data_IF_771084328640
#
_entry.id   IF_771084328640
#
_cell.length_a   1.000
_cell.length_b   1.000
_cell.length_c   1.000
_cell.angle_alpha   90.00
_cell.angle_beta   90.00
_cell.angle_gamma   90.00
#
_symmetry.space_group_name_H-M   'P 1'
#
loop_
_entity.id
_entity.type
_entity.pdbx_description
1 polymer ?
#
# COMPACT_ATOMS: atom_id res chain seq x y z
N UNK A 1 4.27 -8.78 -3.64
CA UNK A 1 3.27 -8.18 -5.01
C UNK A 1 1.68 -8.40 -4.33
N UNK A 2 1.18 -7.58 -4.21
CA UNK A 2 -0.41 -7.60 -4.26
C UNK A 2 -1.27 -6.85 -5.17
N UNK A 3 -2.07 -7.93 -6.22
CA UNK A 3 -2.71 -6.79 -7.04
C UNK A 3 -3.90 -7.30 -6.91
N UNK A 4 -4.97 -6.29 -6.00
CA UNK A 4 -6.62 -6.85 -6.30
C UNK A 4 -7.56 -5.73 -7.22
N UNK A 5 -8.31 -6.25 -7.81
CA UNK A 5 -9.15 -5.59 -8.71
C UNK A 5 -10.27 -6.29 -9.03
N UNK A 6 -11.67 -4.83 -8.82
CA UNK A 6 -12.99 -5.18 -9.41
C UNK A 6 -13.27 -4.82 -10.43
N UNK A 7 -14.32 -5.41 -10.70
CA UNK A 7 -15.15 -4.87 -12.16
C UNK A 7 -16.64 -4.17 -11.47
N UNK A 8 -16.86 -3.06 -11.89
CA UNK A 8 -18.68 -2.51 -11.26
C UNK A 8 -18.99 -2.07 -12.85
N UNK A 9 -20.31 -2.34 -12.94
CA UNK A 9 -21.15 -1.65 -13.70
C UNK A 9 -22.00 -0.22 -13.08
N UNK A 10 -20.54 0.29 -13.41
CA UNK A 10 -21.35 2.11 -12.71
C UNK A 10 -19.96 2.97 -13.55
N UNK A 11 -20.74 4.13 -13.17
CA UNK A 11 -19.35 5.22 -13.57
C UNK A 11 -18.62 5.12 -12.53
N UNK A 12 -17.13 5.89 -12.47
CA UNK A 12 -16.16 5.81 -11.66
C UNK A 12 -16.20 7.27 -10.63
N UNK A 13 -17.48 8.01 -10.52
CA UNK A 13 -17.46 9.15 -9.60
C UNK A 13 -16.82 8.67 -8.04
N UNK A 14 -17.53 7.66 -7.84
CA UNK A 14 -17.55 7.40 -6.34
C UNK A 14 -15.91 6.58 -6.05
N UNK A 15 -15.65 5.62 -7.00
CA UNK A 15 -14.76 5.28 -6.61
C UNK A 15 -12.93 6.60 -6.82
N UNK A 16 -13.13 7.43 -7.91
CA UNK A 16 -12.71 8.56 -7.52
C UNK A 16 -12.75 9.25 -6.50
N UNK A 17 -13.62 9.98 -5.89
CA UNK A 17 -13.68 9.84 -4.33
C UNK A 17 -13.16 9.10 -3.56
N UNK A 18 -13.32 7.50 -3.85
CA UNK A 18 -12.52 7.31 -2.25
C UNK A 18 -11.03 7.27 -2.53
N UNK A 19 -10.60 6.82 -3.95
CA UNK A 19 -8.92 7.22 -4.03
C UNK A 19 -8.15 8.48 -4.13
N UNK A 20 -9.05 9.62 -3.93
CA UNK A 20 -8.56 10.74 -3.54
C UNK A 20 -8.83 10.96 -2.28
N UNK A 21 -9.26 10.10 -1.17
CA UNK A 21 -9.49 10.28 0.29
C UNK A 21 -7.66 10.29 0.99
N UNK A 22 -7.32 10.89 1.38
CA UNK A 22 -6.41 11.00 2.65
C UNK A 22 -7.06 10.66 3.93
N UNK A 23 -6.13 9.59 4.40
CA UNK A 23 -6.85 8.76 5.17
C UNK A 23 -6.41 9.89 6.92
N UNK A 24 -5.29 10.09 6.87
CA UNK A 24 -4.50 11.12 8.08
C UNK A 24 -5.40 11.79 8.15
N UNK A 25 -5.33 13.05 6.86
CA UNK A 25 -5.69 14.60 7.01
C UNK A 25 -7.10 14.43 7.37
N UNK A 26 -7.57 14.01 6.15
CA UNK A 26 -9.29 14.13 5.53
C UNK A 26 -10.04 15.40 5.01
N UNK A 27 -8.98 16.12 5.14
CA UNK A 27 -8.47 17.41 4.48
C UNK A 27 -7.69 18.04 3.03
N UNK A 28 -7.01 16.88 3.02
CA UNK A 28 -6.01 17.00 1.64
C UNK A 28 -6.29 16.06 1.07
N UNK A 29 -6.79 16.07 -0.15
CA UNK A 29 -6.80 15.12 -1.22
C UNK A 29 -5.57 14.48 -1.88
N UNK A 30 -5.93 12.85 -1.98
CA UNK A 30 -4.28 12.69 -3.01
C UNK A 30 -4.31 12.84 -4.24
N UNK A 31 -3.22 13.23 -5.02
CA UNK A 31 -3.51 13.90 -6.21
C UNK A 31 -3.72 12.75 -6.96
N UNK A 32 -4.94 12.92 -7.83
CA UNK A 32 -5.05 12.12 -9.40
C UNK A 32 -3.70 12.10 -10.20
N UNK A 33 -3.31 11.62 -11.29
CA UNK A 33 -2.80 11.41 -11.86
C UNK A 33 -3.03 11.08 -13.23
N UNK A 34 -2.80 10.93 -14.56
CA UNK A 34 -3.18 10.36 -15.74
C UNK A 34 -1.89 9.75 -16.06
N UNK A 35 -2.13 9.10 -17.29
CA UNK A 35 -1.21 7.99 -17.96
C UNK A 35 0.32 8.36 -18.10
N UNK A 36 0.59 9.71 -18.41
CA UNK A 36 1.78 10.67 -18.30
C UNK A 36 2.66 10.62 -17.02
N UNK A 37 2.04 10.55 -15.82
CA UNK A 37 2.17 10.59 -14.77
C UNK A 37 2.17 12.07 -13.66
N UNK A 38 1.37 13.09 -14.86
CA UNK A 38 1.07 14.37 -14.60
C UNK A 38 -0.07 14.43 -13.23
N UNK A 39 -0.04 15.37 -12.49
CA UNK A 39 -1.52 15.51 -11.39
C UNK A 39 -2.82 16.07 -12.66
N UNK A 40 -3.48 15.72 -11.93
CA UNK A 40 -4.63 16.47 -12.91
C UNK A 40 -5.28 17.33 -12.29
N UNK A 41 -5.76 18.17 -13.08
CA UNK A 41 -6.64 19.51 -13.00
C UNK A 41 -8.04 18.82 -12.53
N UNK A 42 -8.85 19.47 -11.75
CA UNK A 42 -10.35 19.14 -11.75
C UNK A 42 -11.03 19.05 -12.78
N UNK A 43 -11.02 19.90 -13.54
CA UNK A 43 -11.78 19.86 -15.39
C UNK A 43 -11.41 18.42 -15.59
N UNK A 44 -9.83 18.25 -15.99
CA UNK A 44 -10.02 16.83 -16.12
C UNK A 44 -10.80 15.59 -15.27
N UNK A 45 -10.24 16.23 -14.27
CA UNK A 45 -11.22 14.61 -13.33
C UNK A 45 -12.74 14.42 -13.53
N UNK A 46 -13.59 15.88 -14.00
CA UNK A 46 -14.83 15.76 -14.31
C UNK A 46 -15.07 15.19 -15.57
N UNK A 47 -14.24 15.69 -16.30
CA UNK A 47 -13.94 14.85 -18.07
C UNK A 47 -13.63 13.42 -17.79
N UNK A 48 -13.10 13.06 -16.89
CA UNK A 48 -13.11 11.39 -16.71
C UNK A 48 -14.00 10.68 -16.39
N UNK A 49 -15.09 11.66 -15.17
CA UNK A 49 -16.36 11.05 -14.46
C UNK A 49 -17.32 11.35 -15.82
N UNK A 50 -17.42 12.49 -16.54
CA UNK A 50 -18.21 12.00 -17.86
C UNK A 50 -18.29 11.19 -18.58
N UNK A 51 -17.17 10.54 -18.94
CA UNK A 51 -16.26 9.20 -19.54
C UNK A 51 -16.79 8.36 -19.38
N UNK A 52 -16.89 8.53 -18.03
CA UNK A 52 -16.80 6.61 -17.26
C UNK A 52 -18.65 6.78 -16.75
N UNK A 53 -19.13 7.81 -17.20
CA UNK A 53 -21.23 7.51 -16.71
C UNK A 53 -21.16 7.09 -18.26
N UNK A 54 -21.22 8.13 -19.34
CA UNK A 54 -20.75 7.29 -20.52
C UNK A 54 -20.86 6.00 -20.83
N UNK A 55 -19.34 5.30 -20.60
CA UNK A 55 -19.48 4.36 -20.79
C UNK A 55 -20.51 3.19 -19.68
N UNK A 56 -20.60 3.73 -18.47
CA UNK A 56 -20.93 2.54 -17.69
C UNK A 56 -20.52 1.57 -16.81
N UNK A 57 -18.84 1.80 -17.33
CA UNK A 57 -17.90 0.09 -16.01
C UNK A 57 -17.06 1.11 -15.84
N UNK A 58 -16.73 0.67 -15.00
CA UNK A 58 -15.14 0.68 -13.81
C UNK A 58 -14.50 -0.43 -14.16
N UNK A 59 -12.93 -0.50 -13.54
CA UNK A 59 -12.31 -1.36 -12.85
C UNK A 59 -11.50 -0.20 -12.61
N UNK A 60 -11.80 -1.05 -11.16
CA UNK A 60 -10.64 -0.53 -9.87
C UNK A 60 -9.43 -1.60 -9.87
N UNK A 61 -8.01 -0.99 -9.67
CA UNK A 61 -7.43 -1.69 -9.26
C UNK A 61 -6.23 -1.63 -8.24
N UNK A 62 -6.38 -2.25 -6.98
CA UNK A 62 -4.95 -2.04 -5.99
C UNK A 62 -3.35 -2.42 -6.48
N UNK A 63 -2.63 -1.68 -6.61
CA UNK A 63 -1.28 -1.79 -7.02
C UNK A 63 -0.21 -1.79 -6.01
N UNK A 64 0.19 -3.20 -5.02
CA UNK A 64 1.10 -2.49 -4.07
C UNK A 64 2.34 -3.84 -4.14
N UNK A 65 3.53 -3.29 -4.13
CA UNK A 65 4.81 -4.22 -4.02
C UNK A 65 4.58 -5.05 -2.92
N UNK A 66 5.47 -5.93 -2.94
CA UNK A 66 5.65 -6.94 -1.63
C UNK A 66 5.94 -5.83 -0.26
N UNK A 67 5.06 -6.24 0.60
CA UNK A 67 5.63 -5.30 1.92
C UNK A 67 7.50 -5.37 2.53
N UNK A 68 8.45 -6.97 2.26
CA UNK A 68 9.74 -6.23 2.15
C UNK A 68 10.28 -5.44 1.54
N UNK A 69 9.78 -4.93 -0.28
CA UNK A 69 10.55 -4.24 -0.96
C UNK A 69 9.85 -2.74 -0.87
N UNK A 70 11.36 -1.97 -0.15
CA UNK A 70 11.98 -0.77 -0.48
C UNK A 70 11.33 -0.05 -2.17
N UNK A 71 9.71 0.79 -2.13
CA UNK A 71 10.03 1.30 -3.25
C UNK A 71 9.19 2.68 -3.00
N UNK A 72 9.94 3.51 -3.54
CA UNK A 72 9.25 5.01 -3.54
C UNK A 72 8.30 5.42 -3.94
N UNK A 73 7.43 6.49 -3.74
CA UNK A 73 6.32 7.11 -4.36
C UNK A 73 5.90 6.89 -5.53
N UNK A 74 7.52 7.77 -6.12
CA UNK A 74 7.82 8.09 -7.45
C UNK A 74 7.90 6.55 -8.22
N UNK A 75 8.59 5.67 -7.78
CA UNK A 75 8.53 4.33 -8.38
C UNK A 75 7.38 3.62 -8.40
N UNK A 76 6.92 3.22 -7.22
CA UNK A 76 5.40 2.94 -7.66
C UNK A 76 4.37 3.87 -8.46
N UNK A 77 4.09 4.87 -8.48
CA UNK A 77 3.84 5.71 -9.44
C UNK A 77 4.54 5.42 -11.04
N UNK A 78 5.49 5.08 -11.27
CA UNK A 78 6.25 4.80 -12.63
C UNK A 78 5.75 3.34 -12.93
N UNK A 79 6.24 1.89 -11.93
CA UNK A 79 5.81 1.28 -12.47
C UNK A 79 4.42 0.85 -12.41
N UNK A 80 3.29 1.62 -11.89
CA UNK A 80 1.49 1.47 -12.30
C UNK A 80 1.80 1.55 -13.25
N UNK A 81 2.51 2.96 -13.90
CA UNK A 81 1.92 3.42 -15.30
C UNK A 81 2.40 2.49 -16.11
N UNK A 82 3.74 1.85 -16.09
CA UNK A 82 4.42 0.45 -17.10
C UNK A 82 3.51 -0.68 -17.08
N UNK A 83 2.60 -1.26 -15.93
CA UNK A 83 1.76 -2.16 -15.28
C UNK A 83 0.83 -1.57 -16.21
N UNK A 84 -0.15 -0.41 -16.56
CA UNK A 84 -1.12 0.01 -16.80
C UNK A 84 -1.27 -0.32 -18.42
N UNK A 85 -0.18 0.58 -18.82
CA UNK A 85 0.57 0.40 -20.41
C UNK A 85 0.30 -0.60 -20.66
N UNK A 86 1.19 -1.45 -20.14
CA UNK A 86 0.83 -2.76 -20.77
C UNK A 86 -0.62 -3.72 -21.00
N UNK A 87 -1.34 -3.19 -19.59
CA UNK A 87 -2.50 -4.46 -19.44
C UNK A 87 -3.62 -3.40 -20.75
N UNK A 88 -3.50 -2.11 -20.72
CA UNK A 88 -4.09 -1.80 -21.34
C UNK A 88 -3.75 -0.65 -22.37
N UNK A 89 -2.79 -0.12 -22.56
CA UNK A 89 -2.19 1.04 -23.84
C UNK A 89 -2.88 0.43 -25.57
N UNK A 90 -3.07 -0.84 -25.75
CA UNK A 90 -3.79 -0.68 -26.77
C UNK A 90 -5.04 -0.67 -27.05
N UNK A 91 -5.55 -0.29 -25.94
CA UNK A 91 -7.36 -0.89 -25.65
C UNK A 91 -8.09 0.14 -26.44
N UNK A 92 -8.53 0.47 -27.39
CA UNK A 92 -8.88 1.90 -28.02
C UNK A 92 -9.79 2.59 -27.24
N UNK A 93 -10.98 2.25 -26.39
CA UNK A 93 -11.65 2.87 -25.31
C UNK A 93 -11.30 3.07 -23.94
N UNK A 94 -9.96 2.17 -23.82
CA UNK A 94 -9.71 2.34 -22.07
C UNK A 94 -9.21 3.90 -22.33
N UNK A 95 -8.87 4.23 -20.46
CA UNK A 95 -8.28 5.14 -19.86
C UNK A 95 -8.47 4.85 -18.43
N UNK A 96 -7.27 5.78 -18.33
CA UNK A 96 -7.27 5.42 -16.82
C UNK A 96 -6.63 6.92 -16.05
N UNK A 97 -6.46 6.20 -14.67
CA UNK A 97 -6.15 7.33 -14.02
C UNK A 97 -5.77 6.75 -12.74
N UNK A 98 -4.72 7.80 -11.81
CA UNK A 98 -4.22 6.69 -10.87
C UNK A 98 -4.00 7.54 -9.05
N UNK A 99 -3.79 7.38 -7.76
CA UNK A 99 -3.54 7.83 -6.97
C UNK A 99 -2.37 6.62 -6.33
N UNK A 100 -1.35 7.45 -5.22
CA UNK A 100 -0.35 6.92 -4.71
C UNK A 100 -0.64 7.31 -3.99
N UNK A 101 -0.67 5.98 -2.74
CA UNK A 101 -0.83 6.48 -1.50
C UNK A 101 0.52 6.14 -0.42
N UNK A 102 0.51 6.74 0.47
CA UNK A 102 1.23 6.54 1.56
C UNK A 102 0.76 7.11 3.21
N UNK A 103 -0.17 6.80 2.98
CA UNK A 103 -0.88 6.28 4.64
C UNK A 103 -1.21 5.04 4.73
N UNK A 104 -0.28 4.57 4.94
CA UNK A 104 -0.12 3.01 5.24
C UNK A 104 1.38 2.51 5.53
N UNK A 105 1.88 1.32 5.60
CA UNK A 105 3.21 1.20 5.91
C UNK A 105 3.33 0.52 4.35
N UNK A 106 2.69 0.19 3.63
CA UNK A 106 2.90 -0.12 2.34
C UNK A 106 2.55 0.75 1.15
N UNK A 107 3.95 1.79 0.87
CA UNK A 107 2.84 2.47 -0.28
C UNK A 107 2.51 1.87 -2.07
N UNK A 108 1.06 2.52 -2.34
CA UNK A 108 0.43 1.58 -3.01
C UNK A 108 -0.18 2.41 -4.15
N UNK A 109 -0.47 2.03 -5.54
CA UNK A 109 -1.14 2.67 -6.14
C UNK A 109 -2.89 2.59 -6.34
N UNK A 110 -4.07 2.87 -6.25
CA UNK A 110 -5.18 2.85 -6.56
C UNK A 110 -5.09 3.38 -8.42
N UNK A 111 -5.79 2.86 -8.63
CA UNK A 111 -6.40 3.27 -10.56
C UNK A 111 -7.59 2.72 -10.51
N UNK A 112 -8.07 3.71 -11.28
CA UNK A 112 -9.57 3.56 -11.99
C UNK A 112 -9.62 3.57 -13.20
N UNK A 113 -9.98 2.69 -14.27
CA UNK A 113 -9.65 2.34 -15.11
C UNK A 113 -11.32 2.31 -15.80
N UNK A 114 -11.58 2.83 -17.16
CA UNK A 114 -13.04 3.31 -17.55
C UNK A 114 -13.04 2.76 -19.07
N UNK A 115 -13.51 2.49 -19.70
CA UNK A 115 -13.64 2.01 -21.21
C UNK A 115 -15.01 0.85 -21.54
N UNK A 116 -15.25 0.32 -23.07
CA UNK A 116 -15.91 -0.41 -22.90
C UNK A 116 -16.01 -1.64 -21.84
N UNK A 117 -17.28 -2.15 -21.98
CA UNK A 117 -17.32 -3.81 -21.18
C UNK A 117 -16.33 -4.76 -21.88
N UNK A 118 -16.32 -4.89 -22.97
CA UNK A 118 -15.37 -6.05 -23.38
C UNK A 118 -13.50 -5.74 -22.75
N UNK A 119 -13.21 -4.23 -22.88
CA UNK A 119 -11.81 -4.28 -22.33
C UNK A 119 -11.86 -4.31 -21.09
N UNK A 120 -12.54 -3.83 -20.10
CA UNK A 120 -12.49 -3.89 -18.24
C UNK A 120 -13.01 -5.00 -18.17
N UNK A 121 -13.60 -5.66 -18.58
CA UNK A 121 -14.19 -7.65 -18.41
C UNK A 121 -12.92 -8.35 -18.22
N UNK A 122 -12.77 -8.83 -17.47
CA UNK A 122 -11.65 -9.83 -17.62
C UNK A 122 -11.89 -11.39 -16.69
N UNK A 123 -11.65 -12.40 -17.96
CA UNK A 123 -11.71 -13.50 -17.51
C UNK A 123 -10.82 -14.22 -16.44
N UNK A 124 -10.75 -15.28 -15.71
CA UNK A 124 -9.76 -15.53 -14.65
C UNK A 124 -8.24 -15.55 -15.10
N UNK A 125 -8.20 -15.69 -16.04
CA UNK A 125 -6.60 -16.38 -16.94
C UNK A 125 -6.42 -14.95 -17.33
N UNK A 126 -7.27 -14.08 -17.39
CA UNK A 126 -6.89 -12.03 -17.80
C UNK A 126 -6.17 -11.77 -16.20
N UNK A 127 -7.21 -12.02 -15.77
CA UNK A 127 -6.42 -11.80 -14.00
C UNK A 127 -5.47 -12.53 -13.47
N UNK A 128 -5.11 -13.99 -13.85
CA UNK A 128 -3.87 -14.07 -13.71
C UNK A 128 -2.69 -13.66 -14.18
N UNK A 129 -2.97 -13.72 -15.69
CA UNK A 129 -1.92 -12.60 -16.56
C UNK A 129 -1.42 -11.54 -15.96
N UNK A 130 -2.12 -10.75 -15.09
CA UNK A 130 -1.95 -9.48 -15.07
C UNK A 130 -1.11 -9.29 -13.61
N UNK A 131 -1.45 -10.77 -12.89
CA UNK A 131 -0.85 -10.53 -11.82
C UNK A 131 0.75 -10.72 -11.93
N UNK A 132 1.28 -11.87 -12.83
CA UNK A 132 2.54 -12.40 -13.20
C UNK A 132 3.08 -10.93 -13.61
N UNK A 133 2.77 -10.24 -14.64
CA UNK A 133 3.04 -8.97 -15.36
C UNK A 133 3.38 -8.05 -14.05
N UNK A 134 2.28 -7.73 -12.70
CA UNK A 134 2.48 -7.14 -11.70
C UNK A 134 3.89 -7.08 -11.38
N UNK A 135 3.49 -8.27 -10.64
CA UNK A 135 5.19 -9.20 -10.32
C UNK A 135 6.37 -8.48 -10.77
N UNK A 136 6.80 -9.22 -12.36
CA UNK A 136 7.62 -8.50 -12.74
C UNK A 136 7.94 -7.01 -13.11
N UNK A 137 6.83 -6.15 -13.26
CA UNK A 137 7.38 -4.72 -13.01
C UNK A 137 7.68 -4.21 -11.64
N UNK A 138 6.96 -4.81 -10.76
CA UNK A 138 7.42 -4.56 -9.34
C UNK A 138 8.35 -5.61 -8.73
N UNK A 139 9.05 -6.40 -9.68
CA UNK A 139 10.34 -6.94 -9.14
C UNK A 139 11.53 -5.97 -8.92
N UNK A 140 12.12 -5.93 -7.18
CA UNK A 140 13.65 -5.30 -7.46
C UNK A 140 14.91 -5.62 -8.59
N UNK A 141 15.56 -4.38 -9.26
CA UNK A 141 16.44 -4.78 -9.46
C UNK A 141 17.34 -5.65 -8.65
N UNK A 142 17.70 -6.82 -8.97
CA UNK A 142 18.81 -7.53 -8.07
C UNK A 142 20.12 -6.15 -7.43
N UNK A 143 20.51 -5.30 -8.56
CA UNK A 143 21.19 -4.51 -8.06
C UNK A 143 21.10 -3.34 -6.65
N UNK A 144 19.50 -3.64 -6.19
CA UNK A 144 19.09 -2.79 -4.89
C UNK A 144 19.08 -3.67 -3.86
N UNK A 145 19.21 -4.88 -4.04
CA UNK A 145 19.35 -6.29 -2.71
C UNK A 145 20.37 -6.30 -2.53
N UNK A 146 21.84 -5.83 -3.29
CA UNK A 146 22.81 -5.43 -2.58
C UNK A 146 23.21 -4.70 -1.62
N UNK A 147 22.55 -3.63 -1.03
CA UNK A 147 21.86 -2.51 -0.25
C UNK A 147 21.87 -3.00 1.40
N UNK A 148 21.32 -4.18 1.47
CA UNK A 148 20.90 -4.65 2.44
C UNK A 148 22.02 -6.00 3.24
N UNK A 149 23.31 -5.13 3.85
CA UNK A 149 23.03 -5.73 5.10
C UNK A 149 24.46 -4.72 5.97
N UNK A 150 23.68 -3.45 6.80
CA UNK A 150 24.04 -3.61 7.50
C UNK A 150 23.50 -3.20 9.09
N UNK A 151 22.24 -3.79 9.48
CA UNK A 151 21.80 -3.91 10.72
C UNK A 151 21.99 -5.10 11.24
N UNK A 152 23.13 -5.47 11.36
CA UNK A 152 23.34 -6.86 12.20
C UNK A 152 25.13 -6.46 12.77
N UNK A 153 25.40 -6.04 13.97
CA UNK A 153 26.75 -6.03 14.20
C UNK A 153 26.75 -4.65 15.01
N UNK A 154 25.95 -4.17 15.99
CA UNK A 154 26.80 -3.32 16.92
C UNK A 154 26.03 -3.36 18.25
N UNK A 155 26.32 -4.73 18.79
CA UNK A 155 26.10 -4.92 20.38
C UNK A 155 26.90 -5.84 20.65
N UNK A 156 28.57 -6.08 21.09
CA UNK A 156 29.33 -6.69 21.82
C UNK A 156 29.73 -5.66 22.63
N UNK A 157 29.86 -5.55 24.27
CA UNK A 157 30.91 -5.56 24.83
C UNK A 157 31.67 -4.80 24.40
N UNK A 158 31.96 -3.52 25.11
CA UNK A 158 33.27 -2.87 25.58
C UNK A 158 33.04 -2.22 26.61
N UNK A 159 33.54 -3.45 27.68
CA UNK A 159 33.35 -3.22 29.37
C UNK A 159 34.20 -4.32 29.85
N UNK A 160 35.54 -3.70 29.67
CA UNK A 160 36.26 -4.38 30.20
C UNK A 160 37.73 -3.24 30.34
N UNK A 161 38.00 -2.74 31.44
CA UNK A 161 39.11 -2.42 32.35
C UNK A 161 39.15 -2.05 33.56
N UNK A 162 39.77 -2.47 34.09
CA UNK A 162 40.02 -2.65 35.75
C UNK A 162 40.63 -1.36 36.09
N UNK A 163 40.24 -0.65 37.11
CA UNK A 163 41.30 -0.43 38.72
C UNK A 163 40.46 0.03 39.42
N UNK A 164 40.15 -0.66 40.37
CA UNK A 164 40.24 -0.22 41.84
C UNK A 164 39.49 0.96 42.52
N UNK A 165 39.31 0.66 43.79
CA UNK A 165 39.35 1.62 44.89
C UNK A 165 38.62 0.65 45.96
N UNK A 166 39.13 0.44 47.09
CA UNK A 166 38.70 -0.39 48.43
C UNK A 166 37.78 0.95 49.03
N UNK A 167 36.99 0.34 50.33
CA UNK A 167 37.04 0.31 51.56
C UNK A 167 35.91 -0.37 52.24
N UNK A 168 35.65 -1.13 52.83
CA UNK A 168 35.01 -1.86 53.98
C UNK A 168 34.05 -0.51 54.72
N UNK A 169 32.49 -1.65 55.02
CA UNK A 169 32.86 -1.70 56.41
C UNK A 169 30.97 -2.20 56.37
N UNK A 170 30.47 -3.33 57.09
CA UNK A 170 29.62 -3.97 57.97
C UNK A 170 28.49 -2.96 57.72
N UNK A 171 27.02 -4.29 58.15
CA UNK A 171 26.79 -5.36 58.64
C UNK A 171 25.16 -5.09 58.79
N UNK A 172 24.50 -6.30 58.55
CA UNK A 172 23.06 -6.46 59.49
C UNK A 172 21.54 -6.25 58.67
N UNK A 173 20.56 -7.11 58.84
CA UNK A 173 19.46 -6.94 59.78
C UNK A 173 18.36 -6.53 58.55
N UNK A 174 17.56 -7.81 57.71
CA UNK A 174 16.41 -8.32 58.06
C UNK A 174 15.01 -7.22 57.62
N UNK A 175 13.92 -7.86 56.94
CA UNK A 175 12.17 -7.47 56.97
C UNK A 175 11.91 -6.36 56.29
N UNK A 176 10.87 -7.10 55.42
CA UNK A 176 9.87 -7.82 55.47
C UNK A 176 8.66 -7.40 54.58
N UNK A 177 7.63 -8.24 54.06
CA UNK A 177 6.38 -7.88 53.76
C UNK A 177 6.43 -7.91 52.01
N UNK A 178 5.90 -8.33 50.99
CA UNK A 178 4.41 -8.50 50.75
C UNK A 178 3.42 -7.49 49.96
N UNK A 179 3.50 -7.76 48.43
CA UNK A 179 1.74 -8.11 48.34
C UNK A 179 1.78 -8.32 46.54
N UNK A 180 1.24 -9.22 46.33
CA UNK A 180 0.12 -9.34 44.70
C UNK A 180 0.02 -8.78 43.22
N UNK A 181 -0.04 -9.45 42.39
CA UNK A 181 -1.11 -9.87 41.42
C UNK A 181 -0.97 -8.76 40.63
N UNK A 182 -1.24 -8.46 39.50
CA UNK A 182 -1.96 -9.70 38.45
C UNK A 182 -1.59 -9.54 36.91
N UNK A 183 -0.89 -10.07 36.26
CA UNK A 183 -2.24 -11.15 34.99
C UNK A 183 -3.32 -10.03 34.78
N UNK A 184 -3.45 -9.99 33.40
CA UNK A 184 -3.16 -10.47 32.36
C UNK A 184 -3.59 -9.56 31.15
N UNK A 185 -2.32 -9.13 29.89
CA UNK A 185 -3.29 -8.28 28.42
C UNK A 185 -3.91 -9.23 27.56
N UNK A 186 -5.13 -9.31 27.72
CA UNK A 186 -6.46 -9.93 26.77
C UNK A 186 -6.05 -9.31 25.61
N UNK A 187 -5.47 -10.77 24.50
CA UNK A 187 -5.54 -10.68 22.99
C UNK A 187 -7.06 -10.19 22.68
N UNK A 188 -6.73 -9.35 21.91
CA UNK A 188 -8.17 -9.50 20.78
C UNK A 188 -7.66 -9.73 19.36
N UNK A 189 -8.05 -10.71 18.99
CA UNK A 189 -7.98 -11.10 17.72
C UNK A 189 -9.28 -10.46 16.71
N UNK A 190 -8.59 -10.31 15.68
CA UNK A 190 -9.51 -10.00 14.07
C UNK A 190 -10.90 -9.83 13.68
N UNK A 191 -11.57 -8.75 13.77
CA UNK A 191 -12.88 -8.96 12.78
C UNK A 191 -12.89 -8.73 11.33
N UNK A 192 -13.52 -9.64 11.10
CA UNK A 192 -13.94 -10.18 10.01
C UNK A 192 -15.21 -9.07 9.25
N UNK A 193 -15.20 -8.43 8.20
CA UNK A 193 -16.31 -7.69 7.61
C UNK A 193 -16.88 -8.94 6.69
N UNK A 194 -17.85 -9.40 7.01
CA UNK A 194 -18.32 -10.23 5.79
C UNK A 194 -20.16 -9.46 5.44
N UNK A 195 -20.29 -9.93 4.67
CA UNK A 195 -21.31 -8.89 3.91
C UNK A 195 -23.37 -8.88 4.07
N UNK A 196 -23.58 -7.60 3.81
CA UNK A 196 -24.96 -7.79 3.74
C UNK A 196 -25.35 -6.13 3.51
N UNK A 197 -26.49 -5.82 2.75
CA UNK A 197 -27.14 -6.23 1.51
C UNK A 197 -28.53 -6.66 2.27
N UNK A 198 -29.03 -5.66 1.55
CA UNK A 198 -30.76 -5.22 2.07
C UNK A 198 -31.65 -4.32 1.75
N UNK A 199 -32.22 -3.81 0.11
CA UNK A 199 -33.16 -3.17 -0.23
C UNK A 199 -33.36 -1.98 0.62
#
# INVERSE_FOLDING_TARGET
MILKTDFQRSGAGDLLKYIRRDRETDRQKVPLRNRTGRALPEEQIEQFVKKSERFGFQRHFIVSPHPDAQFSPQAVGENTREFMEDAFGQQPTTDYVYAVHEDSEIVHSHVAATGTEPELQMARDDLERLRDRAREVFREPDRLKERAPERASAITADAAHDQTRDSDLAETTDSDSTVVEESEREVTPDRDFDRGGGR
#
